data_IF_801467205761
#
_entry.id   IF_801467205761
#
_cell.length_a   1.000
_cell.length_b   1.000
_cell.length_c   1.000
_cell.angle_alpha   90.00
_cell.angle_beta   90.00
_cell.angle_gamma   90.00
#
_symmetry.space_group_name_H-M   'P 1'
#
loop_
_entity.id
_entity.type
_entity.pdbx_description
1 polymer ?
#
# COMPACT_ATOMS: atom_id res chain seq x y z
N UNK A 1 22.37 -11.92 39.14
CA UNK A 1 22.47 -12.56 38.19
C UNK A 1 21.82 -13.89 38.26
N UNK A 2 21.13 -14.46 37.00
CA UNK A 2 21.16 -15.25 36.15
C UNK A 2 19.70 -15.85 37.11
N UNK A 3 18.07 -15.70 36.43
CA UNK A 3 17.25 -17.05 36.29
C UNK A 3 16.21 -16.32 35.56
N UNK A 4 15.72 -15.73 34.62
CA UNK A 4 14.34 -15.83 33.87
C UNK A 4 14.82 -15.15 32.37
N UNK A 5 15.33 -15.62 31.23
CA UNK A 5 14.63 -15.80 29.69
C UNK A 5 14.98 -16.89 29.17
N UNK A 6 13.54 -17.70 29.66
CA UNK A 6 13.58 -18.83 29.05
C UNK A 6 13.23 -18.77 27.31
N UNK A 7 14.71 -18.18 26.85
CA UNK A 7 14.24 -18.63 25.15
C UNK A 7 13.53 -19.15 24.92
N UNK A 8 12.16 -18.54 23.83
CA UNK A 8 11.03 -19.77 23.22
C UNK A 8 11.73 -20.35 22.59
N UNK A 9 11.62 -21.77 22.43
CA UNK A 9 12.63 -22.77 21.27
C UNK A 9 11.24 -22.87 20.61
N UNK A 10 11.42 -22.07 19.42
CA UNK A 10 10.08 -22.17 18.00
C UNK A 10 10.57 -23.36 17.74
N UNK A 11 9.68 -24.40 17.64
CA UNK A 11 9.21 -25.51 17.30
C UNK A 11 9.12 -25.81 15.51
N UNK A 12 10.19 -26.02 14.73
CA UNK A 12 10.31 -25.79 13.24
C UNK A 12 8.99 -26.52 12.63
N UNK A 13 7.71 -26.55 12.84
CA UNK A 13 6.88 -27.02 12.39
C UNK A 13 6.59 -25.77 11.15
N UNK A 14 7.00 -25.95 10.04
CA UNK A 14 7.12 -25.02 8.79
C UNK A 14 5.41 -24.63 8.87
N UNK A 15 5.06 -23.49 8.81
CA UNK A 15 3.78 -22.61 8.77
C UNK A 15 3.94 -22.81 7.55
N UNK A 16 3.06 -23.46 7.00
CA UNK A 16 2.59 -24.00 5.18
C UNK A 16 1.59 -22.39 5.46
N UNK A 17 1.81 -21.57 4.88
CA UNK A 17 0.96 -20.53 4.32
C UNK A 17 0.13 -20.62 3.31
N UNK A 18 -1.31 -21.18 3.68
CA UNK A 18 -1.96 -21.26 2.73
C UNK A 18 -2.33 -19.79 2.00
N UNK A 19 -2.59 -19.68 0.81
CA UNK A 19 -2.90 -18.38 -0.16
C UNK A 19 -4.60 -18.09 0.23
N UNK A 20 -4.30 -17.29 1.37
CA UNK A 20 -5.66 -17.38 1.65
C UNK A 20 -6.39 -15.68 1.13
N UNK A 21 -5.65 -15.28 0.71
CA UNK A 21 -5.87 -13.26 0.16
C UNK A 21 -6.70 -13.81 -1.27
N UNK A 22 -7.96 -13.41 -1.82
CA UNK A 22 -8.59 -13.23 -3.15
C UNK A 22 -8.58 -11.80 -3.70
N UNK A 23 -8.09 -11.87 -4.50
CA UNK A 23 -7.82 -10.09 -5.44
C UNK A 23 -9.01 -9.03 -4.78
N UNK A 24 -10.46 -9.62 -4.49
CA UNK A 24 -11.46 -8.99 -4.14
C UNK A 24 -10.93 -7.94 -2.48
N UNK A 25 -10.53 -8.71 -1.92
CA UNK A 25 -9.81 -8.43 -0.28
C UNK A 25 -8.52 -7.37 -0.46
N UNK A 26 -7.67 -7.72 -1.58
CA UNK A 26 -6.66 -6.48 -1.67
C UNK A 26 -7.38 -5.22 -2.69
N UNK A 27 -8.84 -5.29 -3.38
CA UNK A 27 -8.66 -4.00 -3.90
C UNK A 27 -9.94 -3.30 -2.54
N UNK A 28 -10.19 -4.39 -1.23
CA UNK A 28 -10.91 -3.43 -0.44
C UNK A 28 -10.19 -3.05 0.26
N UNK A 29 -8.75 -3.51 0.64
CA UNK A 29 -7.45 -3.46 1.63
C UNK A 29 -7.35 -1.66 0.65
N UNK A 30 -7.27 -1.97 -0.44
CA UNK A 30 -6.81 -0.51 -1.01
C UNK A 30 -7.89 0.34 -1.07
N UNK A 31 -8.93 0.07 -1.46
CA UNK A 31 -10.01 1.34 -1.39
C UNK A 31 -10.06 2.04 -0.12
N UNK A 32 -10.15 1.48 1.04
CA UNK A 32 -10.14 1.60 2.87
C UNK A 32 -9.02 2.75 3.01
N UNK A 33 -7.62 1.96 2.22
CA UNK A 33 -6.70 2.92 2.62
C UNK A 33 -6.78 4.93 1.54
N UNK A 34 -7.37 4.67 0.42
CA UNK A 34 -7.45 5.81 -0.58
C UNK A 34 -8.87 6.66 0.71
N UNK A 35 -9.73 6.16 0.26
CA UNK A 35 -11.03 6.71 1.16
C UNK A 35 -10.60 7.52 2.68
N UNK A 36 -10.36 6.53 3.38
CA UNK A 36 -9.69 6.85 5.05
C UNK A 36 -8.83 7.83 5.01
N UNK A 37 -7.19 7.81 4.85
CA UNK A 37 -5.95 8.31 4.61
C UNK A 37 -5.75 9.48 4.15
N UNK A 38 -6.69 9.51 2.41
CA UNK A 38 -6.25 10.25 2.03
C UNK A 38 -7.62 11.14 1.20
N UNK A 39 -8.71 10.89 1.09
CA UNK A 39 -9.55 11.49 0.71
C UNK A 39 -10.55 12.56 1.72
N UNK A 40 -10.93 11.68 2.87
CA UNK A 40 -11.21 12.55 4.54
C UNK A 40 -10.32 13.34 4.82
N UNK A 41 -9.19 12.52 5.24
CA UNK A 41 -7.87 14.03 5.98
C UNK A 41 -7.21 14.86 5.04
N UNK A 42 -7.51 14.58 3.50
CA UNK A 42 -6.88 15.82 2.87
C UNK A 42 -8.01 16.60 2.22
N UNK A 43 -9.10 16.42 2.20
CA UNK A 43 -9.92 17.48 1.79
C UNK A 43 -10.66 18.49 2.51
N UNK A 44 -10.67 18.40 3.93
CA UNK A 44 -11.28 19.31 4.67
C UNK A 44 -10.28 20.22 4.81
N UNK A 45 -8.80 20.35 4.73
CA UNK A 45 -7.77 21.72 4.39
C UNK A 45 -7.91 22.48 3.32
N UNK A 46 -7.47 21.65 2.05
CA UNK A 46 -7.72 21.54 0.98
C UNK A 46 -9.04 22.42 0.41
N UNK A 47 -9.48 22.14 1.41
CA UNK A 47 -10.87 23.20 0.61
C UNK A 47 -11.06 24.50 0.68
N UNK A 48 -10.93 24.84 2.08
CA UNK A 48 -10.65 25.89 2.24
C UNK A 48 -9.85 27.00 2.09
N UNK A 49 -8.82 26.39 1.41
CA UNK A 49 -7.25 26.86 0.96
C UNK A 49 -7.63 27.31 -0.45
N UNK A 50 -7.57 26.13 -1.35
CA UNK A 50 -8.18 26.45 -2.82
C UNK A 50 -9.45 26.53 -3.53
N UNK A 51 -10.47 26.83 -2.05
CA UNK A 51 -11.64 27.02 -2.83
C UNK A 51 -12.16 26.17 -4.36
N UNK A 52 -12.68 27.00 -5.14
CA UNK A 52 -12.98 26.04 -5.98
C UNK A 52 -12.42 25.50 -7.30
N UNK A 53 -10.98 26.25 -7.26
CA UNK A 53 -9.62 24.90 -7.90
C UNK A 53 -9.29 23.88 -7.59
N UNK A 54 -9.60 23.40 -6.41
CA UNK A 54 -9.44 22.08 -6.30
C UNK A 54 -9.42 21.36 -7.06
N UNK A 55 -11.05 21.37 -8.09
CA UNK A 55 -11.11 20.10 -8.71
C UNK A 55 -9.86 20.61 -9.95
N UNK A 56 -8.98 21.88 -10.14
CA UNK A 56 -8.29 21.77 -11.23
C UNK A 56 -7.00 20.68 -10.49
N UNK A 57 -6.88 20.90 -9.29
CA UNK A 57 -5.53 20.29 -8.37
C UNK A 57 -5.64 19.37 -8.54
N UNK A 58 -6.70 18.33 -7.84
CA UNK A 58 -7.74 16.75 -8.02
C UNK A 58 -6.95 16.15 -9.55
N UNK A 59 -7.60 16.98 -10.64
CA UNK A 59 -7.39 16.65 -12.04
C UNK A 59 -6.01 16.25 -12.39
N UNK A 60 -4.70 17.36 -12.11
CA UNK A 60 -3.50 16.97 -12.09
C UNK A 60 -3.02 16.28 -11.63
N UNK A 61 -3.30 16.46 -10.13
CA UNK A 61 -2.63 14.88 -9.21
C UNK A 61 -2.82 14.09 -9.31
N UNK A 62 -4.51 13.85 -10.07
CA UNK A 62 -4.75 12.46 -10.44
C UNK A 62 -4.68 11.94 -11.70
N UNK A 63 -3.83 13.01 -12.53
CA UNK A 63 -3.45 12.23 -14.04
C UNK A 63 -1.95 11.78 -13.25
N UNK A 64 -0.95 12.37 -12.88
CA UNK A 64 0.34 11.89 -12.07
C UNK A 64 0.14 10.74 -11.70
N UNK A 65 -0.35 10.36 -10.71
CA UNK A 65 -1.01 9.46 -9.38
C UNK A 65 -1.12 8.11 -10.79
N UNK A 66 -2.27 8.49 -11.63
CA UNK A 66 -2.92 7.49 -12.63
C UNK A 66 -1.29 7.12 -13.53
N UNK A 67 -0.96 7.76 -13.78
CA UNK A 67 0.48 7.48 -14.75
C UNK A 67 1.75 6.71 -13.98
N UNK A 68 2.23 7.05 -12.63
CA UNK A 68 2.84 6.31 -11.72
C UNK A 68 2.59 4.89 -11.81
N UNK A 69 0.51 4.96 -11.65
CA UNK A 69 0.36 3.71 -11.28
C UNK A 69 0.31 2.80 -12.37
N UNK A 70 -0.13 3.23 -13.49
CA UNK A 70 0.35 2.28 -14.80
C UNK A 70 1.96 1.92 -15.06
N UNK A 71 2.81 2.76 -15.41
CA UNK A 71 4.00 2.40 -14.81
C UNK A 71 4.42 1.68 -14.04
N UNK A 72 3.62 1.39 -13.10
CA UNK A 72 4.29 0.27 -11.50
C UNK A 72 2.97 -1.38 -11.98
N UNK A 73 2.36 -0.99 -12.45
CA UNK A 73 1.52 -1.82 -13.52
C UNK A 73 2.26 -2.74 -14.14
N UNK A 74 2.81 -2.03 -15.11
CA UNK A 74 3.43 -2.89 -16.30
C UNK A 74 5.29 -3.13 -15.12
N UNK A 75 5.54 -3.08 -14.29
CA UNK A 75 7.05 -3.31 -13.79
C UNK A 75 6.71 -4.48 -12.92
N UNK A 76 5.37 -4.52 -12.30
CA UNK A 76 4.63 -5.81 -11.65
C UNK A 76 4.29 -6.81 -12.20
N UNK A 77 3.82 -6.76 -13.82
CA UNK A 77 4.01 -7.22 -14.78
C UNK A 77 4.83 -8.24 -15.24
N UNK A 78 6.10 -7.62 -15.45
CA UNK A 78 6.94 -7.95 -16.59
C UNK A 78 7.90 -8.30 -15.12
N UNK A 79 8.35 -7.68 -14.28
CA UNK A 79 9.79 -8.21 -13.20
C UNK A 79 7.97 -8.74 -11.94
N UNK A 80 8.10 -10.09 -12.12
CA UNK A 80 7.20 -10.81 -10.93
C UNK A 80 8.61 -11.39 -10.01
N UNK A 81 8.33 -10.02 -9.11
CA UNK A 81 8.84 -10.58 -7.20
C UNK A 81 8.19 -11.01 -6.70
N UNK A 82 8.12 -11.92 -5.68
CA UNK A 82 7.63 -11.87 -4.57
C UNK A 82 8.17 -11.48 -3.71
N UNK A 83 7.12 -10.29 -3.10
CA UNK A 83 8.04 -9.02 -2.09
C UNK A 83 7.63 -8.21 -1.84
N UNK A 84 7.46 -7.62 -1.41
CA UNK A 84 7.04 -5.59 -1.30
C UNK A 84 7.62 -4.90 -2.26
N UNK A 85 7.13 -3.68 -2.59
CA UNK A 85 7.58 -2.51 -3.24
C UNK A 85 9.75 -2.71 -3.23
N UNK A 86 10.10 -2.90 -1.88
CA UNK A 86 11.50 -2.61 -1.92
C UNK A 86 12.19 -3.55 -2.53
N UNK A 87 11.59 -4.69 -2.86
CA UNK A 87 12.48 -5.92 -3.48
C UNK A 87 12.66 -5.86 -4.74
N UNK A 88 11.70 -4.44 -5.03
CA UNK A 88 12.08 -3.96 -7.46
C UNK A 88 13.33 -2.99 -6.62
N UNK A 89 13.43 -2.40 -5.41
CA UNK A 89 14.32 -1.36 -5.69
C UNK A 89 15.93 -1.65 -5.44
N UNK A 90 16.46 -2.63 -4.48
CA UNK A 90 16.94 -3.68 -4.90
C UNK A 90 18.09 -3.97 -5.86
N UNK A 91 19.43 -3.54 -6.06
CA UNK A 91 20.24 -3.94 -7.04
C UNK A 91 20.69 -5.04 -6.78
#
# INVERSE_FOLDING_TARGET
MSEQNKSVSINPEERILVRGIYPWHVSLIAIGGIIGSCYFLGSGWTIKELGPAIIVAYMIGGLVIYAVMQSFGELLVNVPRRGSFVSYCKV
#
